data_IF_776146110789
#
_entry.id   IF_776146110789
#
_cell.length_a   1.000
_cell.length_b   1.000
_cell.length_c   1.000
_cell.angle_alpha   90.00
_cell.angle_beta   90.00
_cell.angle_gamma   90.00
#
_symmetry.space_group_name_H-M   'P 1'
#
loop_
_entity.id
_entity.type
_entity.pdbx_description
1 polymer ?
#
# COMPACT_ATOMS: atom_id res chain seq x y z
N UNK A 1 -3.59 8.19 -20.65
CA UNK A 1 -3.77 8.09 -19.25
C UNK A 1 -4.35 9.19 -17.80
N UNK A 2 -4.91 8.87 -17.12
CA UNK A 2 -5.88 9.65 -16.00
C UNK A 2 -4.34 10.62 -15.80
N UNK A 3 -4.73 11.80 -15.23
CA UNK A 3 -4.21 12.54 -14.41
C UNK A 3 -4.12 12.01 -12.63
N UNK A 4 -3.23 12.42 -11.97
CA UNK A 4 -3.26 11.81 -10.74
C UNK A 4 -4.57 12.15 -9.90
N UNK A 5 -5.18 13.08 -9.99
CA UNK A 5 -6.36 13.72 -9.40
C UNK A 5 -7.48 13.02 -9.95
N UNK A 6 -7.35 12.89 -11.22
CA UNK A 6 -8.97 12.34 -12.15
C UNK A 6 -8.96 10.54 -11.49
N UNK A 7 -7.98 9.93 -11.23
CA UNK A 7 -7.07 8.53 -11.08
C UNK A 7 -7.90 8.11 -9.58
N UNK A 8 -7.26 9.47 -8.74
CA UNK A 8 -7.33 9.15 -7.59
C UNK A 8 -8.38 9.38 -6.80
N UNK A 9 -8.95 10.49 -7.54
CA UNK A 9 -11.08 10.72 -7.11
C UNK A 9 -11.76 9.03 -7.92
N UNK A 10 -11.54 9.09 -8.77
CA UNK A 10 -12.31 8.00 -9.36
C UNK A 10 -11.85 6.41 -8.26
N UNK A 11 -10.61 6.15 -8.28
CA UNK A 11 -10.36 5.09 -7.07
C UNK A 11 -10.84 5.24 -5.44
N UNK A 12 -10.88 6.66 -5.35
CA UNK A 12 -11.88 7.29 -3.78
C UNK A 12 -13.49 6.60 -4.06
N UNK A 13 -13.73 6.50 -5.46
CA UNK A 13 -15.32 5.84 -5.27
C UNK A 13 -15.38 4.37 -5.06
N UNK A 14 -14.60 3.73 -5.65
CA UNK A 14 -14.18 2.39 -5.86
C UNK A 14 -13.91 1.35 -4.74
N UNK A 15 -13.08 2.17 -3.65
CA UNK A 15 -12.58 1.85 -2.19
C UNK A 15 -13.23 1.87 -1.39
N UNK A 16 -13.95 0.42 -0.69
CA UNK A 16 -14.77 0.31 0.47
C UNK A 16 -13.68 1.29 1.96
N UNK A 17 -13.50 2.32 1.80
CA UNK A 17 -12.82 3.66 2.94
C UNK A 17 -12.64 2.67 4.44
N UNK A 18 -14.04 3.04 4.72
CA UNK A 18 -14.41 2.44 6.12
C UNK A 18 -14.04 0.93 6.48
N UNK A 19 -14.53 -0.07 5.85
CA UNK A 19 -13.58 -1.29 6.15
C UNK A 19 -12.44 -1.56 5.60
N UNK A 20 -12.12 -1.26 5.01
CA UNK A 20 -10.29 -0.40 5.00
C UNK A 20 -9.94 -0.38 6.54
N UNK A 21 -9.85 0.82 6.36
CA UNK A 21 -9.67 1.08 8.08
C UNK A 21 -10.22 0.36 9.17
N UNK A 22 -10.99 -0.05 9.54
CA UNK A 22 -11.99 -1.12 9.69
C UNK A 22 -10.79 -2.52 10.04
N UNK A 23 -10.13 -2.89 9.16
CA UNK A 23 -9.73 -4.12 8.62
C UNK A 23 -8.43 -4.14 9.49
N UNK A 24 -7.67 -2.94 8.80
CA UNK A 24 -6.27 -2.07 9.02
C UNK A 24 -6.01 -1.88 11.36
N UNK A 25 -6.99 -1.29 11.50
CA UNK A 25 -7.23 -1.37 12.92
C UNK A 25 -7.49 -2.41 13.75
N UNK A 26 -8.14 -3.38 12.98
CA UNK A 26 -8.65 -4.43 14.09
C UNK A 26 -7.85 -5.60 14.13
N UNK A 27 -6.54 -5.70 12.86
CA UNK A 27 -5.57 -6.60 13.15
C UNK A 27 -4.26 -6.34 12.84
N UNK A 28 -4.12 -4.89 13.02
CA UNK A 28 -2.39 -4.72 12.29
C UNK A 28 -1.81 -4.61 13.71
N UNK A 29 -1.92 -4.29 14.50
CA UNK A 29 -1.31 -4.33 15.97
C UNK A 29 -1.17 -5.66 16.14
N UNK A 30 -1.50 -6.78 16.24
CA UNK A 30 -1.35 -7.85 16.01
C UNK A 30 -0.50 -8.68 15.39
N UNK A 31 -0.38 -7.74 13.91
CA UNK A 31 1.28 -8.24 13.03
C UNK A 31 2.40 -7.88 12.98
N UNK A 32 2.55 -7.17 14.11
CA UNK A 32 3.91 -6.46 14.39
C UNK A 32 4.83 -7.54 14.60
N UNK A 33 4.91 -8.48 14.98
CA UNK A 33 5.81 -9.55 15.26
C UNK A 33 6.84 -9.65 14.27
N UNK A 34 7.59 -10.39 13.97
CA UNK A 34 8.77 -10.48 12.95
C UNK A 34 8.06 -11.82 12.28
N UNK A 35 7.50 -12.53 12.85
CA UNK A 35 7.14 -13.50 11.71
C UNK A 35 6.02 -13.47 11.34
N UNK A 36 4.89 -12.40 11.78
CA UNK A 36 3.79 -11.81 11.15
C UNK A 36 3.65 -11.26 10.46
N UNK A 37 5.13 -10.54 9.66
CA UNK A 37 5.28 -9.14 8.84
C UNK A 37 4.74 -9.53 7.49
N UNK A 38 4.61 -10.69 7.25
CA UNK A 38 4.52 -11.29 5.61
C UNK A 38 3.15 -11.47 6.05
N UNK A 39 2.25 -12.31 6.72
CA UNK A 39 1.14 -11.48 7.19
C UNK A 39 0.44 -10.44 7.09
N UNK A 40 0.93 -9.47 7.60
CA UNK A 40 0.49 -7.61 7.15
C UNK A 40 0.33 -7.61 5.99
N UNK A 41 1.35 -8.04 5.35
CA UNK A 41 1.55 -7.63 3.78
C UNK A 41 0.31 -8.32 3.26
N UNK A 42 0.53 -9.60 2.81
CA UNK A 42 -0.67 -10.64 2.47
C UNK A 42 -1.91 -9.63 2.62
N UNK A 43 -2.21 -9.63 4.18
CA UNK A 43 -4.04 -8.96 4.88
C UNK A 43 -3.97 -7.71 3.81
N UNK A 44 -3.27 -6.77 4.55
CA UNK A 44 -3.38 -5.23 4.21
C UNK A 44 -3.60 -4.97 2.39
N UNK A 45 -2.79 -5.43 1.42
CA UNK A 45 -2.41 -6.00 0.31
C UNK A 45 -3.74 -6.22 -0.32
N UNK A 46 -3.79 -7.65 0.21
CA UNK A 46 -5.22 -8.56 -0.74
C UNK A 46 -6.29 -8.37 -0.14
N UNK A 47 -6.78 -6.70 0.59
CA UNK A 47 -7.70 -6.64 0.72
C UNK A 47 -8.51 -5.70 0.11
N UNK A 48 -7.43 -4.94 -0.82
CA UNK A 48 -7.90 -4.19 -1.61
C UNK A 48 -8.39 -4.48 -3.04
N UNK A 49 -8.31 -5.85 -3.15
CA UNK A 49 -9.18 -6.75 -4.37
C UNK A 49 -10.28 -6.95 -3.70
N UNK A 50 -10.81 -7.31 -2.32
CA UNK A 50 -11.88 -7.61 -1.84
C UNK A 50 -12.89 -5.86 -2.15
N UNK A 51 -12.07 -5.21 -1.39
CA UNK A 51 -12.38 -3.49 -1.01
C UNK A 51 -12.90 -2.85 -2.40
N UNK A 52 -12.52 -3.15 -3.37
CA UNK A 52 -12.70 -2.59 -4.58
C UNK A 52 -13.98 -3.35 -5.71
N UNK A 53 -14.53 -4.22 -5.25
CA UNK A 53 -15.16 -5.49 -5.74
C UNK A 53 -14.16 -5.79 -6.78
N UNK A 54 -13.25 -6.22 -6.72
CA UNK A 54 -12.66 -7.29 -7.73
C UNK A 54 -11.73 -6.15 -8.86
N UNK A 55 -12.01 -4.47 -8.67
CA UNK A 55 -11.28 -3.90 -9.66
C UNK A 55 -9.57 -3.81 -9.49
N UNK A 56 -9.25 -3.81 -8.21
CA UNK A 56 -7.91 -3.72 -8.25
C UNK A 56 -7.64 -5.45 -8.17
N UNK A 57 -7.23 -6.15 -9.27
CA UNK A 57 -6.72 -7.33 -9.54
C UNK A 57 -5.69 -7.73 -8.81
N UNK A 58 -5.64 -8.93 -7.61
CA UNK A 58 -4.05 -9.26 -7.35
C UNK A 58 -3.36 -9.89 -8.56
N UNK A 59 -1.96 -9.74 -8.57
CA UNK A 59 -1.20 -10.60 -9.62
C UNK A 59 0.04 -11.16 -8.70
N UNK A 60 0.74 -10.71 -7.75
CA UNK A 60 1.95 -11.04 -7.30
C UNK A 60 3.03 -11.25 -7.90
N UNK A 61 3.22 -10.16 -9.09
CA UNK A 61 4.52 -9.84 -9.68
C UNK A 61 5.38 -9.20 -9.21
N UNK A 62 6.40 -9.13 -9.92
CA UNK A 62 8.36 -7.74 -9.29
C UNK A 62 7.24 -6.95 -9.88
N UNK A 63 7.24 -5.87 -8.64
CA UNK A 63 7.38 -4.23 -9.01
C UNK A 63 5.09 -4.21 -9.77
N UNK A 64 4.89 -4.63 -9.29
CA UNK A 64 3.22 -5.08 -9.43
C UNK A 64 2.26 -5.90 -8.30
N UNK A 65 1.72 -5.56 -7.67
CA UNK A 65 0.48 -5.72 -6.76
C UNK A 65 -0.61 -6.10 -7.58
N UNK A 66 -1.27 -5.23 -8.13
CA UNK A 66 -1.99 -5.38 -8.89
C UNK A 66 -2.24 -4.73 -10.38
N UNK A 67 -3.55 -5.44 -10.78
CA UNK A 67 -3.63 -4.45 -12.23
C UNK A 67 -5.73 -4.20 -12.19
N UNK A 68 -5.74 -3.08 -12.15
CA UNK A 68 -6.46 -2.09 -12.72
C UNK A 68 -7.49 -2.75 -13.31
N UNK A 69 -8.40 -3.28 -12.99
CA UNK A 69 -9.58 -4.02 -14.36
C UNK A 69 -9.97 -3.10 -14.77
N UNK A 70 -10.16 -1.56 -14.70
CA UNK A 70 -11.31 -0.99 -15.52
C UNK A 70 -10.22 -0.45 -16.53
N UNK A 71 -9.00 0.09 -15.70
CA UNK A 71 -8.18 0.72 -17.15
C UNK A 71 -6.71 0.60 -17.45
N UNK A 72 -6.64 -0.94 -17.18
CA UNK A 72 -5.48 -1.48 -17.25
C UNK A 72 -3.97 -1.15 -16.32
N UNK A 73 -3.86 -0.05 -15.70
CA UNK A 73 -2.89 0.43 -14.59
C UNK A 73 -2.33 -1.15 -14.10
N UNK A 74 -1.15 -0.92 -13.97
CA UNK A 74 -0.12 -1.83 -13.12
C UNK A 74 -0.05 -0.73 -11.64
N UNK A 75 -0.55 -1.68 -11.03
CA UNK A 75 0.09 -0.98 -9.45
C UNK A 75 0.55 -1.72 -8.09
N UNK A 76 1.80 -1.14 -7.74
CA UNK A 76 2.21 -1.50 -6.63
C UNK A 76 1.38 -0.72 -5.23
N UNK A 77 1.42 -1.56 -4.41
CA UNK A 77 1.16 -1.02 -2.99
C UNK A 77 1.90 -1.09 -2.04
N UNK A 78 2.66 -0.01 -1.36
CA UNK A 78 3.50 -0.15 0.04
C UNK A 78 2.48 0.51 0.80
N UNK A 79 2.62 -0.51 2.21
CA UNK A 79 1.89 -0.24 3.55
C UNK A 79 3.42 0.33 4.65
N UNK A 80 2.87 1.42 5.38
CA UNK A 80 3.60 1.54 6.50
C UNK A 80 2.93 1.99 7.68
N UNK A 81 3.31 2.21 8.89
CA UNK A 81 2.72 2.53 10.09
C UNK A 81 2.79 3.87 10.46
N UNK A 82 2.33 5.42 9.91
CA UNK A 82 2.14 6.42 9.74
C UNK A 82 2.68 7.05 8.94
N UNK A 83 2.87 6.69 7.69
CA UNK A 83 3.82 7.00 6.33
C UNK A 83 3.56 8.13 6.31
N UNK A 84 2.10 8.27 5.90
CA UNK A 84 1.41 9.84 5.10
C UNK A 84 1.41 10.81 6.14
N UNK A 85 1.13 10.28 7.36
CA UNK A 85 0.21 11.34 8.17
C UNK A 85 1.10 11.12 9.59
N UNK A 86 1.32 11.89 10.44
CA UNK A 86 1.82 11.43 12.19
C UNK A 86 0.95 11.47 13.10
N UNK A 87 0.87 10.74 14.24
CA UNK A 87 -0.15 10.32 14.87
C UNK A 87 -0.61 12.10 15.80
N UNK A 88 0.26 12.46 16.15
CA UNK A 88 0.08 13.75 17.44
C UNK A 88 -0.51 14.67 16.78
N UNK A 89 -0.20 15.14 15.19
CA UNK A 89 -0.47 16.42 15.05
C UNK A 89 -1.72 16.21 13.33
N UNK A 90 -1.59 15.27 12.95
CA UNK A 90 -2.48 14.91 11.76
C UNK A 90 -1.65 15.79 10.61
N UNK A 91 -0.31 16.38 10.65
CA UNK A 91 0.72 16.55 9.51
C UNK A 91 1.07 15.68 8.58
N UNK A 92 1.30 15.68 7.66
CA UNK A 92 1.25 15.12 6.33
C UNK A 92 3.12 15.10 6.57
N UNK A 93 3.29 14.08 6.00
CA UNK A 93 4.72 13.55 5.48
C UNK A 93 5.26 13.07 4.67
N UNK A 94 6.71 13.59 4.65
CA UNK A 94 7.45 12.97 3.30
C UNK A 94 7.87 11.68 3.31
N UNK A 95 7.28 10.59 2.83
CA UNK A 95 7.12 9.21 3.31
C UNK A 95 8.83 8.82 1.81
N UNK A 96 9.41 7.95 2.33
CA UNK A 96 10.20 7.34 1.96
C UNK A 96 10.55 5.70 1.48
N UNK A 97 8.80 5.62 0.72
CA UNK A 97 8.82 3.72 0.88
C UNK A 97 10.34 3.49 -0.09
N UNK A 98 10.48 1.70 0.42
CA UNK A 98 11.49 1.09 -0.62
C UNK A 98 10.09 0.43 -1.76
N UNK A 99 10.74 0.67 -2.74
CA UNK A 99 10.19 0.36 -4.01
C UNK A 99 11.00 -0.77 -4.99
N UNK A 100 11.73 -1.04 -4.73
CA UNK A 100 12.73 -1.77 -5.10
C UNK A 100 13.58 -2.26 -4.15
N UNK A 101 13.87 -3.93 -4.03
CA UNK A 101 14.68 -4.71 -3.08
C UNK A 101 15.90 -5.71 -4.22
N UNK A 102 16.86 -5.10 -4.21
CA UNK A 102 18.01 -6.12 -5.26
C UNK A 102 18.41 -7.40 -4.98
N UNK A 103 17.39 -7.96 -3.47
CA UNK A 103 18.42 -8.80 -2.97
C UNK A 103 19.80 -9.17 -2.86
N UNK A 104 20.40 -7.96 -2.67
CA UNK A 104 22.21 -7.87 -3.00
C UNK A 104 22.74 -8.15 -3.94
N UNK A 105 21.88 -8.20 -5.40
CA UNK A 105 22.35 -8.26 -6.60
C UNK A 105 23.13 -6.83 -6.81
N UNK A 106 23.45 -5.70 -6.31
CA UNK A 106 24.45 -4.91 -6.62
C UNK A 106 23.13 -3.10 -6.42
N UNK A 107 24.06 -2.07 -6.61
CA UNK A 107 23.03 -0.82 -6.76
C UNK A 107 22.77 -1.20 -7.84
N UNK A 108 21.34 -0.56 -7.92
CA UNK A 108 20.09 -0.35 -9.15
C UNK A 108 20.05 0.89 -9.40
N UNK A 109 20.36 1.72 -10.24
CA UNK A 109 20.31 2.66 -10.71
C UNK A 109 18.80 3.73 -11.42
N UNK A 110 17.74 2.45 -11.47
CA UNK A 110 16.85 2.46 -12.21
C UNK A 110 15.81 1.75 -11.88
N UNK A 111 14.59 1.83 -11.32
CA UNK A 111 13.37 0.65 -11.34
C UNK A 111 13.31 -0.12 -12.41
N UNK A 112 13.45 -1.66 -12.48
CA UNK A 112 13.23 -2.32 -13.24
C UNK A 112 11.78 -2.73 -13.90
N UNK A 113 10.93 -2.47 -12.76
CA UNK A 113 9.43 -3.26 -13.50
C UNK A 113 8.59 -1.87 -12.91
N UNK A 114 8.91 -0.33 -13.55
CA UNK A 114 7.78 0.46 -12.79
C UNK A 114 6.21 0.52 -12.72
N UNK A 115 5.87 0.22 -11.67
CA UNK A 115 3.84 0.33 -11.88
C UNK A 115 4.15 2.10 -12.32
N UNK A 116 2.83 1.82 -12.79
CA UNK A 116 2.05 2.98 -13.45
C UNK A 116 1.57 4.30 -12.38
N UNK A 117 0.77 3.38 -11.55
CA UNK A 117 1.07 4.12 -10.05
C UNK A 117 1.50 3.16 -8.88
N UNK A 118 1.86 3.71 -8.01
CA UNK A 118 1.89 3.55 -6.74
C UNK A 118 0.82 3.79 -5.22
N UNK A 119 -0.06 3.34 -4.48
CA UNK A 119 -0.38 3.45 -3.59
C UNK A 119 0.30 2.81 -2.65
N UNK A 120 0.16 4.65 -1.21
CA UNK A 120 1.23 4.65 -0.38
C UNK A 120 0.04 4.36 0.80
N UNK A 121 -0.14 3.58 1.58
CA UNK A 121 -1.05 2.96 2.80
C UNK A 121 -0.47 3.41 4.22
N UNK A 122 -1.55 3.89 4.78
CA UNK A 122 -1.23 4.18 6.40
C UNK A 122 -2.83 3.39 6.69
N UNK A 123 -3.22 3.25 7.73
CA UNK A 123 -4.02 3.05 8.95
C UNK A 123 -5.18 3.50 8.06
N UNK A 124 -5.52 5.26 7.64
CA UNK A 124 -6.47 5.70 7.71
C UNK A 124 -6.21 6.68 6.52
N UNK A 125 -5.32 6.54 5.96
CA UNK A 125 -5.39 6.97 4.95
C UNK A 125 -4.67 6.46 3.34
N UNK A 126 -5.05 6.36 1.89
CA UNK A 126 -3.88 6.34 1.06
C UNK A 126 -3.53 7.07 0.12
N UNK A 127 -2.39 7.39 -0.22
CA UNK A 127 -1.92 8.14 -1.28
C UNK A 127 -1.84 7.36 -2.50
N UNK A 128 -1.32 8.25 -3.09
CA UNK A 128 -1.33 7.76 -5.02
C UNK A 128 -0.26 8.80 -5.68
N UNK A 129 0.30 8.24 -6.36
CA UNK A 129 1.56 8.62 -7.10
C UNK A 129 2.07 8.05 -8.26
N UNK A 130 1.58 9.29 -9.53
CA UNK A 130 2.15 8.29 -10.72
C UNK A 130 3.84 8.37 -10.52
N UNK A 131 4.38 7.08 -11.65
CA UNK A 131 5.31 6.78 -11.89
C UNK A 131 6.03 8.04 -12.55
N UNK A 132 5.93 9.00 -13.07
CA UNK A 132 5.82 10.05 -14.10
C UNK A 132 6.19 11.43 -12.75
N UNK A 133 6.21 11.29 -11.37
CA UNK A 133 6.36 11.99 -10.84
C UNK A 133 8.24 11.72 -9.87
N UNK A 134 8.73 10.84 -10.75
CA UNK A 134 10.07 10.44 -10.51
C UNK A 134 11.11 10.64 -11.36
N UNK A 135 10.04 10.77 -13.18
CA UNK A 135 10.82 11.37 -14.08
C UNK A 135 10.87 12.66 -14.36
N UNK A 136 10.01 13.60 -14.11
CA UNK A 136 10.07 14.79 -13.50
C UNK A 136 10.76 15.99 -13.26
N UNK A 137 11.28 16.83 -13.52
CA UNK A 137 12.51 17.27 -13.57
C UNK A 137 12.28 18.49 -12.88
N UNK A 138 10.70 18.76 -12.93
CA UNK A 138 10.73 20.35 -12.07
C UNK A 138 9.22 20.01 -10.97
N UNK A 139 9.79 18.37 -10.39
CA UNK A 139 9.11 18.15 -9.09
C UNK A 139 10.67 17.42 -8.01
N UNK A 140 9.91 17.79 -7.10
CA UNK A 140 11.05 17.80 -6.07
C UNK A 140 11.00 16.27 -5.35
N UNK A 141 9.87 15.21 -5.92
CA UNK A 141 9.98 13.59 -5.41
C UNK A 141 11.48 13.13 -6.62
N UNK A 142 11.91 11.68 -6.30
CA UNK A 142 12.73 11.46 -6.89
C UNK A 142 13.17 9.67 -6.14
N UNK A 143 13.70 9.03 -7.14
CA UNK A 143 14.13 7.47 -6.66
C UNK A 143 15.41 7.82 -6.30
N UNK A 144 16.08 7.34 -5.15
CA UNK A 144 17.19 7.11 -4.92
C UNK A 144 17.42 5.61 -4.86
N UNK A 145 19.12 5.24 -4.85
CA UNK A 145 19.66 4.13 -4.11
C UNK A 145 20.01 3.93 -2.94
N UNK A 146 19.64 3.03 -2.18
CA UNK A 146 19.59 3.01 -0.64
C UNK A 146 20.02 1.22 -0.72
N UNK A 147 21.98 1.29 -0.83
CA UNK A 147 22.41 -0.17 -0.55
C UNK A 147 21.74 -0.85 -1.66
N UNK A 148 21.03 -2.19 -1.18
CA UNK A 148 20.44 -3.14 -1.93
C UNK A 148 18.79 -3.03 -2.24
N UNK A 149 18.42 -1.53 -2.45
CA UNK A 149 17.07 -1.30 -2.61
C UNK A 149 17.11 0.47 -3.29
N UNK A 150 15.80 0.28 -4.26
CA UNK A 150 15.66 1.71 -4.75
C UNK A 150 14.31 2.51 -4.23
N UNK A 151 14.89 3.30 -3.22
CA UNK A 151 13.62 3.90 -2.29
C UNK A 151 13.22 5.20 -2.88
N UNK A 152 12.07 5.76 -2.75
CA UNK A 152 10.91 6.96 -3.53
C UNK A 152 11.51 7.84 -2.34
N UNK A 153 12.45 9.25 -2.32
CA UNK A 153 12.34 10.18 -1.64
C UNK A 153 11.23 11.20 -2.39
N UNK A 154 10.11 11.22 -1.75
CA UNK A 154 8.86 11.46 -2.05
C UNK A 154 8.16 12.73 -1.16
N UNK A 155 7.73 13.96 -1.39
CA UNK A 155 7.36 14.88 -0.57
C UNK A 155 5.71 14.47 -0.68
N UNK A 156 5.03 15.36 0.12
CA UNK A 156 3.38 15.25 0.45
C UNK A 156 3.25 15.73 -0.65
N UNK A 157 3.64 17.16 -1.22
CA UNK A 157 2.82 17.63 -2.25
C UNK A 157 2.80 17.09 -3.17
N UNK A 158 3.61 16.24 -3.49
CA UNK A 158 3.32 15.66 -5.24
C UNK A 158 2.42 14.39 -4.94
N UNK A 159 1.83 14.30 -3.55
CA UNK A 159 0.96 13.27 -3.37
C UNK A 159 -0.45 13.36 -3.86
N UNK A 160 -1.35 12.51 -4.48
CA UNK A 160 -2.53 12.77 -5.06
C UNK A 160 -3.28 11.83 -4.04
N UNK A 161 -3.70 12.35 -2.61
CA UNK A 161 -4.98 11.87 -1.57
C UNK A 161 -5.74 10.89 -2.57
N UNK A 162 -5.60 9.69 -2.38
CA UNK A 162 -7.36 8.24 -2.26
C UNK A 162 -8.14 9.22 -1.72
N UNK A 163 -7.57 8.83 -0.11
CA UNK A 163 -8.61 9.53 1.10
C UNK A 163 -7.98 10.00 1.95
N UNK A 164 -8.19 10.49 2.65
CA UNK A 164 -7.58 11.06 4.04
C UNK A 164 -7.90 10.66 5.44
N UNK A 165 -7.55 10.92 6.60
CA UNK A 165 -8.00 10.95 8.18
C UNK A 165 -9.42 11.80 7.85
N UNK A 166 -9.58 12.45 7.84
CA UNK A 166 -10.52 12.67 8.12
C UNK A 166 -12.42 12.89 7.09
N UNK A 167 -11.77 11.46 6.13
CA UNK A 167 -12.43 10.83 5.05
C UNK A 167 -13.12 9.29 5.60
N UNK A 168 -12.45 8.75 6.57
CA UNK A 168 -12.61 7.67 7.09
C UNK A 168 -13.57 7.88 8.20
N UNK A 169 -14.63 7.38 8.18
CA UNK A 169 -16.37 7.37 9.13
C UNK A 169 -15.48 7.38 10.24
N UNK A 170 -16.79 7.17 11.54
CA UNK A 170 -16.44 6.59 12.94
C UNK A 170 -16.70 4.88 12.85
N UNK A 171 -15.20 4.52 12.84
CA UNK A 171 -14.81 2.96 12.59
C UNK A 171 -14.83 2.42 14.30
N UNK A 172 -15.47 1.48 14.38
CA UNK A 172 -15.06 0.38 15.53
C UNK A 172 -14.02 -0.74 14.94
N UNK A 173 -13.49 -0.99 16.16
CA UNK A 173 -12.42 -1.81 15.81
C UNK A 173 -13.08 -2.97 15.90
N UNK A 174 -13.34 -4.16 14.94
CA UNK A 174 -14.10 -5.64 15.49
C UNK A 174 -13.07 -6.50 16.30
N UNK A 175 -13.60 -7.30 17.20
CA UNK A 175 -12.95 -7.86 17.94
C UNK A 175 -12.72 -9.50 17.13
N UNK A 176 -11.64 -9.70 16.55
CA UNK A 176 -10.96 -10.59 15.59
C UNK A 176 -9.16 -10.86 15.69
N UNK A 177 -9.16 -12.14 16.48
CA UNK A 177 -7.86 -12.88 16.72
C UNK A 177 -7.28 -13.68 15.46
N UNK A 178 -6.41 -12.62 14.61
CA UNK A 178 -5.92 -13.17 13.05
C UNK A 178 -4.71 -14.19 13.76
N UNK A 179 -4.34 -14.14 14.50
CA UNK A 179 -3.46 -15.18 14.98
C UNK A 179 -4.09 -16.69 15.41
N UNK A 180 -5.08 -16.46 16.22
CA UNK A 180 -5.99 -17.79 16.46
C UNK A 180 -6.69 -18.43 15.12
N UNK A 181 -7.16 -18.05 14.43
CA UNK A 181 -7.67 -18.02 13.20
C UNK A 181 -6.53 -18.64 12.34
N UNK A 182 -5.39 -18.07 12.27
CA UNK A 182 -4.26 -18.36 11.55
C UNK A 182 -4.07 -20.16 11.77
N UNK A 183 -3.60 -19.91 13.45
CA UNK A 183 -3.39 -21.50 13.59
C UNK A 183 -4.38 -22.06 13.68
N UNK A 184 -5.37 -21.95 13.75
CA UNK A 184 -6.31 -22.78 13.54
C UNK A 184 -6.58 -23.76 11.65
N UNK A 185 -6.22 -23.04 11.01
CA UNK A 185 -6.17 -23.05 9.28
C UNK A 185 -5.31 -23.71 9.55
N UNK A 186 -3.89 -23.52 10.02
CA UNK A 186 -2.25 -24.64 9.54
C UNK A 186 -2.81 -25.51 10.29
N UNK A 187 -3.64 -25.78 11.90
CA UNK A 187 -3.59 -26.82 12.22
C UNK A 187 -4.71 -28.27 11.51
N UNK A 188 -6.02 -27.75 10.92
CA UNK A 188 -6.40 -28.20 10.12
C UNK A 188 -5.60 -28.96 8.67
N UNK A 189 -5.02 -28.20 8.19
CA UNK A 189 -4.04 -28.66 6.96
C UNK A 189 -3.07 -29.80 7.30
N UNK A 190 -2.73 -29.17 8.76
CA UNK A 190 -1.41 -30.70 9.20
C UNK A 190 -2.77 -31.75 9.30
N UNK A 191 -3.11 -31.66 10.07
CA UNK A 191 -4.37 -33.22 10.37
C UNK A 191 -5.02 -33.64 8.74
N UNK A 192 -5.18 -32.80 7.99
CA UNK A 192 -5.51 -33.52 6.96
C UNK A 192 -4.81 -34.33 6.32
N UNK A 193 -3.50 -34.54 6.54
CA UNK A 193 -2.30 -35.25 5.17
C UNK A 193 -2.06 -36.31 6.37
#
# INVERSE_FOLDING_TARGET
>A
MHSDREYAADLAGAIDIDRYATLVGSVGDQLNGRKDRFDKSDLIERCLEVYTDGRLKWVDDEGRDFVDTEYGYDIEFKYETDMLFTPARGNERDPNPRLYNSLGSGNQEALPNPADFYLLGQADAIGLLSYAVFEDEDKRSRLKPDDDAVIGDVYAEDITFVFRPEDVGEFDTVDVNYKERKMAMQMELIESI
#
